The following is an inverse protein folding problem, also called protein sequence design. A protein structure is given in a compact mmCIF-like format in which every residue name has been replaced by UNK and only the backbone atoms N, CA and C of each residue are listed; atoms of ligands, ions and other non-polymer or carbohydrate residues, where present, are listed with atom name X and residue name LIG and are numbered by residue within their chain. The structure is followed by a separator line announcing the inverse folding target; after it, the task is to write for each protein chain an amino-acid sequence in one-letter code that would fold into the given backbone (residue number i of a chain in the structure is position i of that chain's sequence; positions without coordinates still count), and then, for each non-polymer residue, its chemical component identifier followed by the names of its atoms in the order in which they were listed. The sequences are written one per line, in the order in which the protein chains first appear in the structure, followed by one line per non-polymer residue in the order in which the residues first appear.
data_IF_008533958094
#
_entry.id   IF_008533958094
#
_cell.length_a   1.000
_cell.length_b   1.000
_cell.length_c   1.000
_cell.angle_alpha   90.00
_cell.angle_beta   90.00
_cell.angle_gamma   90.00
#
_symmetry.space_group_name_H-M   'P 1'
#
loop_
_entity.id
_entity.type
_entity.pdbx_description
1 polymer ?
#
# COMPACT_ATOMS: atom_id res chain seq x y z
N UNK A 1 -10.55 1.82 -13.11
CA UNK A 1 -10.94 0.98 -11.66
C UNK A 1 -9.50 1.08 -11.18
N UNK A 2 -8.55 0.41 -12.09
CA UNK A 2 -7.09 0.70 -11.04
C UNK A 2 -6.74 1.87 -10.39
N UNK A 3 -6.88 3.00 -11.18
CA UNK A 3 -6.31 3.90 -10.37
C UNK A 3 -7.60 4.34 -9.39
N UNK A 4 -8.44 3.99 -9.16
CA UNK A 4 -9.30 4.15 -8.37
C UNK A 4 -9.50 3.70 -7.15
N UNK A 5 -9.01 2.32 -7.11
CA UNK A 5 -8.53 1.66 -6.23
C UNK A 5 -7.34 1.80 -5.54
N UNK A 6 -6.40 2.25 -5.98
CA UNK A 6 -5.04 2.65 -5.69
C UNK A 6 -5.20 3.85 -4.91
N UNK A 7 -5.83 4.91 -5.32
CA UNK A 7 -6.16 6.37 -4.80
C UNK A 7 -7.14 5.57 -3.42
N UNK A 8 -8.25 4.75 -3.13
CA UNK A 8 -8.57 4.25 -2.27
C UNK A 8 -7.61 4.08 -0.95
N UNK A 9 -6.65 3.72 -1.27
CA UNK A 9 -5.39 3.63 -0.37
C UNK A 9 -5.07 5.03 -0.03
N UNK A 10 -4.66 6.09 -0.57
CA UNK A 10 -4.46 7.46 0.20
C UNK A 10 -5.29 8.53 0.26
N UNK A 11 -6.18 7.93 -0.54
CA UNK A 11 -7.72 8.96 -0.18
C UNK A 11 -8.14 9.59 1.61
N UNK A 12 -8.05 8.26 2.69
CA UNK A 12 -8.13 8.62 3.95
C UNK A 12 -7.02 9.38 4.43
N UNK A 13 -5.84 9.39 4.06
CA UNK A 13 -4.89 9.76 5.22
C UNK A 13 -5.06 11.53 5.24
N UNK A 14 -5.63 12.32 4.20
CA UNK A 14 -5.67 13.78 4.60
C UNK A 14 -6.92 13.85 5.74
N UNK A 15 -7.56 12.78 5.99
CA UNK A 15 -9.30 13.25 6.62
C UNK A 15 -8.88 12.67 7.93
N UNK A 16 -7.88 11.46 8.51
CA UNK A 16 -7.48 11.31 9.61
C UNK A 16 -8.10 12.00 10.98
N UNK A 17 -7.46 13.15 10.61
CA UNK A 17 -7.28 14.49 11.77
C UNK A 17 -8.87 14.88 11.92
N UNK A 18 -9.58 15.02 10.83
CA UNK A 18 -11.06 15.34 11.09
C UNK A 18 -12.11 13.76 11.05
N UNK A 19 -11.80 13.19 10.60
CA UNK A 19 -12.46 11.90 11.87
C UNK A 19 -12.34 11.88 13.23
N UNK A 20 -11.12 11.81 13.35
CA UNK A 20 -10.76 11.81 14.56
C UNK A 20 -11.79 12.97 15.36
N UNK A 21 -11.75 14.09 15.01
CA UNK A 21 -12.61 15.29 16.26
C UNK A 21 -13.74 15.12 15.88
N UNK A 22 -14.36 14.83 14.35
CA UNK A 22 -15.63 14.66 14.43
C UNK A 22 -16.56 13.34 14.93
N UNK A 23 -15.34 12.62 15.40
CA UNK A 23 -16.23 11.03 16.17
C UNK A 23 -15.72 10.59 17.51
N UNK A 24 -14.83 11.63 17.97
CA UNK A 24 -14.36 11.81 19.33
C UNK A 24 -13.59 10.72 20.02
N UNK A 25 -12.46 10.80 18.93
CA UNK A 25 -11.99 9.46 18.33
C UNK A 25 -10.27 9.09 18.70
N UNK A 26 -9.36 8.93 19.77
CA UNK A 26 -7.63 9.34 19.30
C UNK A 26 -7.27 8.80 18.29
N UNK A 27 -6.16 9.41 18.03
CA UNK A 27 -5.29 9.16 17.05
C UNK A 27 -5.07 7.79 16.83
N UNK A 28 -4.85 6.95 17.66
CA UNK A 28 -4.61 5.37 17.78
C UNK A 28 -6.30 4.69 17.43
N UNK A 29 -7.20 5.05 17.68
CA UNK A 29 -8.54 4.60 17.17
C UNK A 29 -8.35 4.72 15.97
N UNK A 30 -8.55 5.99 15.15
CA UNK A 30 -8.81 6.55 14.02
C UNK A 30 -7.89 5.49 12.84
N UNK A 31 -6.63 5.12 13.35
CA UNK A 31 -4.93 4.46 13.19
C UNK A 31 -5.53 3.47 12.53
N UNK A 32 -6.58 2.75 13.62
CA UNK A 32 -7.61 1.29 13.59
C UNK A 32 -7.98 0.74 12.11
N UNK A 33 -8.11 1.97 11.26
CA UNK A 33 -8.91 2.12 10.16
C UNK A 33 -7.78 1.39 8.85
N UNK A 34 -6.26 1.83 9.01
CA UNK A 34 -5.13 1.43 7.94
C UNK A 34 -5.00 -0.41 8.51
N UNK A 35 -5.03 -0.49 9.71
CA UNK A 35 -4.68 -1.65 10.20
C UNK A 35 -5.42 -2.58 9.92
N UNK A 36 -6.92 -2.58 10.27
CA UNK A 36 -7.80 -3.36 9.82
C UNK A 36 -8.04 -3.53 8.30
N UNK A 37 -7.63 -2.66 7.39
CA UNK A 37 -7.63 -2.82 6.02
C UNK A 37 -6.45 -3.25 5.67
N UNK A 38 -5.15 -3.27 6.01
CA UNK A 38 -4.13 -3.82 5.82
C UNK A 38 -4.07 -5.21 6.49
N UNK A 39 -4.95 -5.58 7.60
CA UNK A 39 -4.45 -7.00 7.98
C UNK A 39 -5.39 -8.02 7.31
N UNK A 40 -6.43 -6.90 6.53
CA UNK A 40 -7.55 -8.06 5.89
C UNK A 40 -7.00 -8.20 4.81
N UNK A 41 -6.66 -7.34 4.12
CA UNK A 41 -5.76 -7.26 2.88
C UNK A 41 -4.72 -8.19 2.45
N UNK A 42 -3.88 -8.22 3.60
CA UNK A 42 -2.90 -9.29 3.54
C UNK A 42 -2.92 -10.35 3.58
N UNK A 43 -4.04 -10.84 4.72
CA UNK A 43 -4.76 -11.91 4.95
C UNK A 43 -5.78 -12.74 3.45
N UNK A 44 -6.19 -11.71 2.83
CA UNK A 44 -6.80 -12.16 1.39
C UNK A 44 -6.50 -12.32 0.61
N UNK A 45 -4.95 -11.67 0.62
CA UNK A 45 -4.12 -12.23 -0.61
C UNK A 45 -3.56 -13.87 -0.46
N UNK A 46 -3.70 -14.35 0.45
CA UNK A 46 -2.94 -15.94 0.46
C UNK A 46 -4.34 -16.30 0.21
N UNK A 47 -5.47 -16.27 -0.31
CA UNK A 47 -6.78 -17.02 -0.71
C UNK A 47 -6.88 -16.54 -1.85
N UNK A 48 -6.80 -14.97 -2.62
CA UNK A 48 -7.20 -14.15 -3.95
C UNK A 48 -6.56 -15.26 -4.97
N UNK A 49 -5.54 -16.12 -5.33
CA UNK A 49 -5.30 -16.68 -6.35
C UNK A 49 -5.76 -18.42 -6.07
N UNK A 50 -6.47 -18.68 -5.09
CA UNK A 50 -7.40 -20.43 -4.94
C UNK A 50 -9.30 -19.30 -5.15
N UNK A 51 -9.38 -18.51 -4.85
CA UNK A 51 -10.45 -18.05 -5.84
C UNK A 51 -10.52 -17.57 -7.06
N UNK A 52 -9.80 -16.99 -7.45
CA UNK A 52 -9.38 -16.55 -8.95
C UNK A 52 -9.48 -17.92 -9.92
N UNK A 53 -8.70 -18.85 -9.14
CA UNK A 53 -8.77 -20.20 -10.26
C UNK A 53 -10.02 -21.09 -10.45
N UNK A 54 -11.13 -20.63 -9.26
CA UNK A 54 -12.07 -21.48 -9.44
C UNK A 54 -13.27 -20.68 -10.25
N UNK A 55 -13.27 -19.42 -9.65
CA UNK A 55 -14.74 -18.82 -10.38
C UNK A 55 -14.40 -18.04 -11.42
N UNK A 56 -12.88 -17.23 -11.58
CA UNK A 56 -12.44 -17.07 -13.03
C UNK A 56 -12.06 -15.67 -12.66
N UNK A 57 -10.94 -14.63 -13.23
CA UNK A 57 -10.67 -13.94 -13.33
C UNK A 57 -11.57 -12.91 -13.24
N UNK A 58 -12.29 -12.39 -14.22
CA UNK A 58 -13.75 -11.70 -14.37
C UNK A 58 -14.16 -11.16 -13.35
N UNK A 59 -14.60 -12.87 -12.57
CA UNK A 59 -15.26 -12.90 -11.67
C UNK A 59 -15.20 -12.31 -10.05
N UNK A 60 -13.78 -12.97 -9.90
CA UNK A 60 -12.97 -12.07 -8.76
C UNK A 60 -12.72 -10.81 -8.90
N UNK A 61 -12.58 -10.04 -9.95
CA UNK A 61 -12.51 -8.44 -10.39
C UNK A 61 -14.02 -8.04 -9.20
N UNK A 62 -14.75 -8.49 -10.55
CA UNK A 62 -16.73 -7.82 -10.03
C UNK A 62 -16.60 -8.15 -8.31
N UNK A 63 -16.42 -9.35 -8.32
CA UNK A 63 -16.63 -9.95 -6.48
C UNK A 63 -15.77 -8.64 -5.81
N UNK A 64 -14.47 -8.26 -6.08
CA UNK A 64 -14.06 -7.07 -5.40
C UNK A 64 -14.15 -5.84 -5.47
N UNK A 65 -14.58 -5.50 -6.57
CA UNK A 65 -15.35 -4.11 -6.94
C UNK A 65 -16.15 -3.95 -5.63
N UNK A 66 -17.47 -5.16 -5.85
CA UNK A 66 -18.46 -5.05 -5.05
C UNK A 66 -18.79 -5.08 -3.62
N UNK A 67 -17.16 -5.57 -3.17
CA UNK A 67 -17.10 -5.49 -1.50
C UNK A 67 -16.86 -4.44 -1.27
N UNK A 68 -15.51 -3.64 -2.06
CA UNK A 68 -15.01 -2.39 -2.51
C UNK A 68 -16.58 -1.50 -2.14
N UNK A 69 -17.18 -1.44 -3.19
CA UNK A 69 -18.25 -0.58 -3.26
C UNK A 69 -18.91 -0.13 -1.99
N UNK A 70 -19.40 -1.82 -1.55
CA UNK A 70 -20.72 -2.13 -0.64
C UNK A 70 -19.73 -1.56 0.42
N UNK A 71 -18.78 -1.95 1.31
CA UNK A 71 -18.18 -0.80 2.46
C UNK A 71 -17.83 0.40 2.34
N UNK A 72 -17.04 0.68 0.97
CA UNK A 72 -17.36 2.22 1.52
C UNK A 72 -18.12 2.84 1.58
N UNK A 73 -19.11 2.30 0.59
CA UNK A 73 -20.63 3.30 0.85
C UNK A 73 -21.40 2.90 2.41
N UNK A 74 -20.99 2.12 2.99
CA UNK A 74 -21.25 1.91 4.06
C UNK A 74 -20.23 2.93 5.50
N UNK A 75 -19.00 2.69 4.70
CA UNK A 75 -18.19 3.32 5.72
C UNK A 75 -18.31 4.89 5.74
N UNK A 76 -18.74 5.19 4.56
CA UNK A 76 -19.45 6.77 4.49
C UNK A 76 -20.82 7.20 5.29
N UNK A 77 -21.72 5.91 5.65
CA UNK A 77 -22.92 5.76 6.43
C UNK A 77 -22.76 5.85 7.82
N UNK A 78 -21.44 5.37 8.21
CA UNK A 78 -21.34 4.74 9.66
C UNK A 78 -21.12 6.39 10.67
N UNK A 79 -21.64 5.88 11.82
CA UNK A 79 -22.21 6.88 13.17
C UNK A 79 -20.86 6.50 14.05
N UNK A 80 -19.96 5.69 13.93
CA UNK A 80 -18.92 5.23 15.40
C UNK A 80 -17.54 5.08 14.14
N UNK A 81 -16.38 4.99 15.15
CA UNK A 81 -15.05 4.68 14.92
C UNK A 81 -15.20 2.84 14.30
N UNK A 82 -15.53 2.38 15.66
CA UNK A 82 -15.47 0.86 15.25
C UNK A 82 -15.88 0.37 14.24
N UNK A 83 -17.59 0.93 13.72
CA UNK A 83 -18.23 0.60 12.45
C UNK A 83 -17.51 1.36 10.82
N UNK A 84 -16.79 1.90 11.09
CA UNK A 84 -15.56 2.24 9.71
C UNK A 84 -14.52 1.47 10.01
N UNK A 85 -14.07 0.78 11.14
CA UNK A 85 -13.06 -0.05 11.28
C UNK A 85 -12.94 -1.14 10.48
N UNK A 86 -14.62 -1.48 11.26
CA UNK A 86 -15.12 -3.27 10.50
C UNK A 86 -15.28 -2.72 8.69
N UNK A 87 -16.30 -2.07 8.28
CA UNK A 87 -16.13 -1.39 7.43
C UNK A 87 -14.61 -1.43 6.34
N UNK A 88 -13.69 -0.79 6.69
CA UNK A 88 -12.33 -0.87 6.41
C UNK A 88 -11.84 -2.25 6.09
N UNK A 89 -12.04 -3.11 6.91
CA UNK A 89 -12.03 -4.52 6.95
C UNK A 89 -12.35 -5.26 5.19
N UNK A 90 -13.87 -5.27 5.64
CA UNK A 90 -14.35 -5.58 4.12
C UNK A 90 -14.12 -4.93 2.84
N UNK A 91 -13.60 -3.73 3.01
CA UNK A 91 -12.98 -2.80 1.89
C UNK A 91 -12.00 -3.67 1.36
N UNK A 92 -10.90 -3.82 2.77
CA UNK A 92 -9.37 -4.56 2.52
C UNK A 92 -9.78 -6.12 1.63
N UNK A 93 -10.68 -6.87 2.27
CA UNK A 93 -11.09 -7.72 1.16
C UNK A 93 -10.85 -7.78 0.01
N UNK A 94 -12.07 -6.97 -0.31
CA UNK A 94 -12.57 -6.86 -1.90
C UNK A 94 -10.86 -6.07 -2.71
N UNK A 95 -10.50 -5.47 -1.87
CA UNK A 95 -9.46 -4.50 -3.00
C UNK A 95 -8.47 -5.91 -3.00
N UNK A 96 -7.92 -6.62 -2.30
CA UNK A 96 -6.96 -7.87 -2.21
C UNK A 96 -7.16 -9.12 -3.61
N UNK A 97 -9.11 -8.83 -3.40
CA UNK A 97 -9.09 -9.91 -4.57
C UNK A 97 -8.90 -9.00 -5.88
N UNK A 98 -9.25 -7.77 -6.19
CA UNK A 98 -9.59 -6.67 -7.27
C UNK A 98 -7.82 -6.59 -7.47
N UNK A 99 -6.49 -6.34 -6.45
CA UNK A 99 -5.60 -6.06 -7.44
C UNK A 99 -4.65 -7.10 -7.34
N UNK A 100 -4.98 -7.79 -6.84
CA UNK A 100 -4.30 -9.18 -7.03
C UNK A 100 -4.27 -10.14 -8.49
N UNK A 101 -6.22 -9.66 -8.72
CA UNK A 101 -6.36 -10.40 -10.03
C UNK A 101 -5.82 -9.13 -11.33
N UNK A 102 -6.27 -7.95 -11.31
CA UNK A 102 -6.37 -7.08 -11.58
C UNK A 102 -5.07 -6.77 -12.70
N UNK A 103 -3.82 -6.93 -12.23
CA UNK A 103 -2.46 -7.10 -12.94
C UNK A 103 -2.62 -8.43 -14.00
N UNK A 104 -2.98 -9.76 -13.41
CA UNK A 104 -3.21 -10.35 -14.30
C UNK A 104 -3.97 -10.54 -15.99
N UNK A 105 -5.18 -10.16 -15.17
CA UNK A 105 -6.30 -9.67 -16.47
C UNK A 105 -5.66 -8.29 -17.72
N UNK A 106 -4.82 -7.65 -16.96
CA UNK A 106 -3.99 -6.52 -17.93
C UNK A 106 -3.53 -7.17 -18.89
N UNK A 107 -2.13 -8.06 -18.05
CA UNK A 107 -1.36 -8.75 -19.07
C UNK A 107 -1.88 -9.73 -20.05
N UNK A 108 -3.25 -10.55 -19.58
CA UNK A 108 -4.00 -10.98 -20.30
C UNK A 108 -5.04 -10.57 -21.67
N UNK A 109 -5.49 -9.58 -21.82
CA UNK A 109 -5.74 -8.97 -22.67
C UNK A 109 -5.13 -7.55 -23.34
N UNK A 110 -3.46 -7.50 -22.89
CA UNK A 110 -2.83 -5.98 -23.43
C UNK A 110 -1.97 -6.60 -24.77
N UNK A 111 -2.02 -5.97 -25.32
CA UNK A 111 -2.31 -5.94 -26.88
C UNK A 111 -0.70 -5.70 -27.06
N UNK A 112 -0.33 -4.94 -26.46
CA UNK A 112 1.54 -4.35 -26.19
C UNK A 112 2.20 -5.44 -25.76
N UNK A 113 1.73 -6.43 -25.12
CA UNK A 113 2.91 -7.79 -24.25
C UNK A 113 3.00 -7.38 -23.23
N UNK A 114 3.50 -7.84 -22.57
CA UNK A 114 3.68 -8.27 -20.95
C UNK A 114 4.01 -6.71 -20.05
N UNK A 115 5.18 -6.54 -20.92
CA UNK A 115 5.53 -5.14 -20.80
C UNK A 115 5.18 -3.71 -20.48
N UNK A 116 4.69 -3.64 -22.08
CA UNK A 116 3.40 -2.53 -22.03
C UNK A 116 2.20 -2.41 -20.71
N UNK A 117 1.50 -3.73 -20.27
CA UNK A 117 0.89 -4.26 -19.51
C UNK A 117 1.19 -3.81 -17.96
N UNK A 118 2.46 -4.06 -17.73
CA UNK A 118 3.03 -3.61 -16.44
C UNK A 118 3.29 -2.21 -16.28
N UNK A 119 3.54 -1.26 -17.38
CA UNK A 119 3.87 -0.17 -17.06
C UNK A 119 2.76 0.70 -16.75
N UNK A 120 1.45 0.24 -18.02
CA UNK A 120 -0.28 0.62 -17.59
C UNK A 120 -0.83 0.67 -16.28
N UNK A 121 -0.09 -0.53 -15.42
CA UNK A 121 -0.84 -1.19 -14.16
C UNK A 121 0.58 0.08 -13.41
N UNK A 122 1.48 0.06 -13.26
CA UNK A 122 2.29 1.18 -12.60
C UNK A 122 1.85 2.50 -12.98
N UNK A 123 1.57 3.24 -13.60
CA UNK A 123 1.14 4.44 -14.00
C UNK A 123 -0.07 4.42 -13.37
N UNK A 124 -0.99 3.69 -13.46
CA UNK A 124 -2.39 3.64 -12.96
C UNK A 124 -2.28 3.77 -11.26
N UNK A 125 -1.35 2.66 -10.77
CA UNK A 125 -1.01 3.00 -9.46
C UNK A 125 0.20 4.02 -8.61
N UNK A 126 0.74 5.02 -9.28
CA UNK A 126 1.43 5.90 -9.53
C UNK A 126 0.35 7.58 -9.55
N UNK A 127 -0.56 6.93 -10.44
CA UNK A 127 -1.89 8.32 -10.78
C UNK A 127 -2.77 7.91 -9.47
N UNK A 128 -3.05 6.89 -9.02
CA UNK A 128 -3.94 6.62 -7.87
C UNK A 128 -3.81 7.39 -6.63
N UNK A 129 -2.37 7.09 -5.92
CA UNK A 129 -1.16 7.49 -5.15
C UNK A 129 -1.17 8.40 -4.71
N UNK A 130 -1.03 9.30 -5.93
CA UNK A 130 -1.26 10.83 -6.23
C UNK A 130 -2.53 11.80 -5.88
N UNK A 131 -3.24 11.30 -6.69
CA UNK A 131 -4.94 11.79 -7.07
C UNK A 131 -5.56 11.55 -5.61
N UNK A 132 -5.07 10.17 -5.23
CA UNK A 132 -5.57 9.71 -3.89
C UNK A 132 -5.88 10.93 -2.69
N UNK A 133 -4.52 11.31 -2.08
CA UNK A 133 -4.36 12.28 -1.24
C UNK A 133 -5.45 13.61 -1.48
N UNK A 134 -4.72 14.19 -2.84
CA UNK A 134 -5.46 15.57 -3.19
C UNK A 134 -7.19 15.68 -2.72
N UNK A 135 -7.58 14.48 -3.73
CA UNK A 135 -9.19 13.99 -3.78
C UNK A 135 -9.91 14.16 -1.86
N UNK A 136 -9.01 13.19 -1.67
CA UNK A 136 -9.33 12.64 -0.32
C UNK A 136 -9.35 14.12 0.78
N UNK A 137 -8.14 15.23 0.77
CA UNK A 137 -8.43 16.47 1.24
C UNK A 137 -9.84 17.43 0.57
N UNK A 138 -9.87 17.67 -0.96
CA UNK A 138 -10.86 18.63 -1.25
C UNK A 138 -12.26 17.99 -0.56
N UNK A 139 -13.00 16.38 -0.83
CA UNK A 139 -14.06 16.02 -0.41
C UNK A 139 -14.13 16.15 1.15
N UNK A 140 -12.60 15.73 1.53
CA UNK A 140 -12.67 15.71 3.08
C UNK A 140 -13.05 17.29 3.66
N UNK A 141 -12.67 18.31 3.16
CA UNK A 141 -13.25 19.29 3.56
C UNK A 141 -14.61 19.79 3.58
N UNK A 142 -15.40 19.37 3.06
CA UNK A 142 -16.72 19.28 2.41
C UNK A 142 -17.27 18.34 3.78
N UNK A 143 -17.07 17.18 3.81
CA UNK A 143 -17.47 16.17 4.97
C UNK A 143 -16.38 14.83 4.88
N UNK A 144 -15.93 14.38 5.58
CA UNK A 144 -15.26 13.36 6.01
C UNK A 144 -16.11 12.05 5.40
N UNK A 145 -17.15 11.76 5.19
CA UNK A 145 -18.23 11.03 4.72
C UNK A 145 -17.40 11.08 2.99
N UNK A 146 -17.47 12.29 2.48
CA UNK A 146 -17.26 11.93 0.86
C UNK A 146 -16.50 11.54 0.51
N UNK A 147 -15.03 11.53 0.90
CA UNK A 147 -13.95 9.93 0.05
C UNK A 147 -14.61 9.13 0.20
N UNK A 148 -15.47 8.22 1.02
CA UNK A 148 -15.77 7.20 1.25
C UNK A 148 -17.18 6.74 -0.07
N UNK A 149 -17.80 8.14 -0.03
CA UNK A 149 -18.99 8.11 -1.19
C UNK A 149 -18.53 8.70 -2.76
N UNK A 150 -17.87 8.95 -2.51
CA UNK A 150 -16.43 9.39 -4.15
C UNK A 150 -15.98 8.09 -4.48
N UNK A 151 -15.17 7.29 -3.27
CA UNK A 151 -14.80 5.92 -3.78
C UNK A 151 -15.87 4.93 -4.32
N UNK A 152 -16.83 4.61 -3.59
CA UNK A 152 -18.06 3.98 -3.93
C UNK A 152 -18.55 3.95 -4.93
N UNK A 153 -18.84 5.30 -5.40
CA UNK A 153 -19.21 5.89 -6.58
C UNK A 153 -18.40 5.48 -8.13
N UNK A 154 -17.48 5.44 -7.89
CA UNK A 154 -16.13 5.54 -8.95
C UNK A 154 -15.85 4.28 -9.08
N UNK A 155 -16.33 3.22 -8.16
CA UNK A 155 -15.97 1.79 -8.13
C UNK A 155 -17.27 1.16 -8.95
N UNK A 156 -18.27 1.50 -8.14
CA UNK A 156 -19.20 1.63 -8.80
C UNK A 156 -19.51 1.49 -10.44
N UNK A 157 -19.15 2.68 -10.87
CA UNK A 157 -18.94 2.97 -12.14
C UNK A 157 -17.64 2.13 -13.01
N UNK A 158 -16.92 1.82 -12.56
CA UNK A 158 -15.74 0.85 -12.60
C UNK A 158 -16.23 -0.94 -12.65
N UNK A 159 -17.28 -1.08 -11.91
CA UNK A 159 -18.02 -2.31 -11.63
C UNK A 159 -18.81 -2.60 -12.92
N UNK A 160 -19.60 -1.58 -13.32
CA UNK A 160 -20.44 -1.61 -14.37
C UNK A 160 -19.74 -1.51 -16.18
N UNK A 161 -18.50 -0.76 -15.78
CA UNK A 161 -17.55 -0.88 -16.94
C UNK A 161 -16.94 -2.09 -17.29
N UNK A 162 -16.60 -2.78 -16.25
CA UNK A 162 -16.45 -4.16 -16.09
C UNK A 162 -17.07 -5.57 -16.44
N UNK A 163 -18.20 -4.93 -15.71
CA UNK A 163 -19.39 -5.97 -16.41
C UNK A 163 -19.55 -5.88 -17.40
N UNK A 164 -19.43 -4.68 -18.44
CA UNK A 164 -20.48 -4.82 -19.83
C UNK A 164 -19.24 -5.42 -20.15
N UNK A 165 -17.89 -4.04 -21.13
CA UNK A 165 -16.98 -4.10 -21.56
C UNK A 165 -15.78 -5.57 -21.12
N UNK A 166 -15.71 -6.01 -20.63
CA UNK A 166 -14.97 -7.03 -20.00
C UNK A 166 -15.06 -8.35 -20.56
N UNK A 167 -14.79 -9.24 -21.55
CA UNK A 167 -15.16 -10.76 -21.89
C UNK A 167 -15.12 -11.78 -20.71
N UNK A 168 -15.42 -12.63 -20.53
CA UNK A 168 -15.43 -13.90 -19.93
C UNK A 168 -13.72 -14.24 -20.40
N UNK A 169 -12.75 -14.49 -19.12
CA UNK A 169 -11.30 -14.96 -19.32
C UNK A 169 -11.16 -16.00 -19.30
N UNK A 170 -10.59 -17.06 -19.58
CA UNK A 170 -10.19 -18.65 -18.96
C UNK A 170 -9.86 -18.96 -18.23
N UNK A 171 -10.36 -19.51 -17.36
CA UNK A 171 -10.15 -20.25 -16.15
C UNK A 171 -8.49 -20.87 -16.00
N UNK A 172 -7.57 -20.09 -15.31
CA UNK A 172 -6.41 -20.61 -15.28
C UNK A 172 -6.50 -22.40 -15.00
N UNK A 173 -5.77 -23.10 -15.88
CA UNK A 173 -5.95 -24.65 -16.06
C UNK A 173 -5.02 -24.81 -14.50
N UNK A 174 -3.98 -24.75 -13.94
CA UNK A 174 -3.84 -25.60 -12.57
C UNK A 174 -4.45 -24.56 -11.24
N UNK A 175 -5.72 -25.09 -10.76
CA UNK A 175 -5.85 -25.00 -9.26
C UNK A 175 -4.68 -24.53 -8.25
N UNK A 176 -4.66 -23.08 -7.69
CA UNK A 176 -4.18 -22.86 -7.10
C UNK A 176 -4.74 -23.04 -5.37
N UNK A 177 -3.64 -23.81 -4.59
CA UNK A 177 -4.09 -24.11 -3.62
C UNK A 177 -3.76 -22.60 -2.49
N UNK A 178 -4.68 -22.66 -1.47
CA UNK A 178 -4.26 -22.07 -0.13
C UNK A 178 -3.10 -21.47 0.27
N UNK A 179 -2.43 -22.68 0.51
CA UNK A 179 -1.48 -23.00 1.50
C UNK A 179 -0.04 -23.06 0.19
N UNK A 180 -0.39 -22.22 -1.00
CA UNK A 180 0.85 -22.22 -2.39
C UNK A 180 1.82 -21.23 -1.46
N UNK A 181 1.16 -19.75 -1.43
CA UNK A 181 1.69 -18.63 -0.47
C UNK A 181 2.74 -18.99 0.11
N UNK A 182 2.43 -19.76 1.04
CA UNK A 182 2.89 -20.30 2.49
C UNK A 182 3.88 -21.15 2.73
N UNK A 183 3.76 -21.64 1.33
CA UNK A 183 4.78 -23.01 1.02
C UNK A 183 6.10 -22.08 0.44
N UNK A 184 5.64 -20.63 -0.49
CA UNK A 184 6.57 -20.66 -1.08
C UNK A 184 7.47 -19.71 0.33
N UNK A 185 6.88 -19.11 1.20
CA UNK A 185 8.12 -18.82 2.07
C UNK A 185 8.95 -19.92 2.64
N UNK A 186 8.79 -20.40 2.33
CA UNK A 186 10.40 -21.63 2.84
C UNK A 186 11.50 -21.42 1.93
N UNK A 187 11.71 -20.56 1.13
CA UNK A 187 12.39 -19.95 -0.16
C UNK A 187 13.18 -19.15 1.13
N UNK A 188 14.40 -19.56 1.27
CA UNK A 188 15.02 -18.20 1.96
C UNK A 188 15.38 -17.04 1.54
N UNK A 189 15.16 -16.63 0.13
CA UNK A 189 15.82 -15.43 -0.58
C UNK A 189 14.15 -14.74 -0.54
N UNK A 190 12.74 -15.98 -0.92
CA UNK A 190 11.55 -14.57 -0.94
C UNK A 190 11.52 -14.47 0.54
N UNK A 191 11.46 -15.74 1.61
CA UNK A 191 11.63 -14.64 2.89
C UNK A 191 12.25 -13.92 3.52
N UNK A 192 13.69 -13.66 2.86
CA UNK A 192 14.85 -12.26 3.35
C UNK A 192 13.55 -11.14 2.64
N UNK A 193 13.63 -11.17 1.27
CA UNK A 193 12.77 -9.99 1.10
C UNK A 193 11.21 -10.10 1.43
N UNK A 194 11.24 -11.28 2.01
CA UNK A 194 9.37 -10.60 2.47
C UNK A 194 10.03 -10.08 3.94
N UNK A 195 11.00 -10.04 4.82
CA UNK A 195 10.66 -9.89 5.93
C UNK A 195 11.56 -8.62 6.29
N UNK A 196 12.66 -8.00 5.30
CA UNK A 196 12.98 -6.53 4.93
C UNK A 196 11.44 -5.94 4.61
N UNK A 197 10.65 -6.44 3.57
CA UNK A 197 10.09 -5.69 3.45
C UNK A 197 8.80 -5.32 4.61
N UNK A 198 8.38 -6.21 5.34
CA UNK A 198 7.67 -5.83 6.35
C UNK A 198 8.04 -4.75 7.77
N UNK A 199 9.68 -4.81 7.73
CA UNK A 199 10.03 -3.85 8.12
C UNK A 199 9.87 -2.54 7.49
N UNK A 200 10.79 -2.52 6.39
CA UNK A 200 10.59 -0.84 5.61
C UNK A 200 9.39 -0.37 5.27
N UNK A 201 7.86 -1.49 5.56
CA UNK A 201 6.71 -1.11 5.10
C UNK A 201 5.76 -0.65 6.63
N UNK A 202 6.59 -1.20 8.09
CA UNK A 202 6.41 -0.75 9.23
C UNK A 202 6.93 0.67 9.26
N UNK A 203 7.97 1.27 8.59
CA UNK A 203 8.70 2.81 8.73
C UNK A 203 7.38 3.68 8.03
N UNK A 204 7.23 3.02 6.91
CA UNK A 204 6.66 3.41 5.78
C UNK A 204 4.73 4.14 5.95
N UNK A 205 4.47 3.07 6.67
CA UNK A 205 3.10 3.42 7.02
C UNK A 205 3.04 4.29 8.42
N UNK A 206 4.39 4.13 9.33
CA UNK A 206 4.53 4.77 10.68
C UNK A 206 4.45 6.29 9.86
N UNK A 207 5.10 6.84 8.94
CA UNK A 207 5.22 7.73 8.17
C UNK A 207 3.88 8.62 7.87
N UNK A 208 3.33 7.65 7.03
CA UNK A 208 2.02 8.04 6.40
C UNK A 208 1.00 8.52 6.88
N UNK A 209 0.64 7.48 7.97
CA UNK A 209 -0.82 7.48 9.04
C UNK A 209 -0.25 8.40 10.00
N UNK A 210 0.76 8.48 10.49
CA UNK A 210 1.18 9.10 11.90
C UNK A 210 1.39 10.85 11.73
N UNK A 211 1.61 11.22 10.46
CA UNK A 211 2.49 12.70 9.92
C UNK A 211 0.71 13.69 9.95
N UNK A 212 -0.23 13.75 9.84
CA UNK A 212 -1.21 13.99 9.48
C UNK A 212 -1.61 14.68 10.58
N UNK A 213 -1.31 14.10 12.03
CA UNK A 213 -1.35 14.03 14.00
C UNK A 213 -0.39 15.01 13.92
N UNK A 214 0.51 14.59 13.76
CA UNK A 214 1.97 15.81 13.88
C UNK A 214 1.26 17.22 13.20
N UNK A 215 1.12 17.02 11.73
CA UNK A 215 1.36 18.27 11.00
C UNK A 215 0.19 19.25 11.52
N UNK A 216 -0.84 18.94 12.16
CA UNK A 216 -1.85 19.64 12.36
C UNK A 216 -3.10 20.65 11.46
N UNK A 217 -2.78 20.00 10.14
CA UNK A 217 -2.86 21.05 9.12
C UNK A 217 -4.78 20.54 8.82
N UNK A 218 -4.74 21.49 7.97
CA UNK A 218 -6.41 21.30 6.85
C UNK A 218 -6.19 19.87 6.20
N UNK A 219 -7.96 19.33 5.88
CA UNK A 219 -7.81 18.19 4.58
C UNK A 219 -6.97 18.62 3.55
N UNK A 220 -7.60 19.83 3.29
CA UNK A 220 -6.91 20.41 1.52
C UNK A 220 -5.16 20.45 2.04
N UNK A 221 -4.90 20.88 3.00
CA UNK A 221 -3.37 21.08 3.20
C UNK A 221 -2.38 19.48 2.99
N UNK A 222 -3.22 19.24 4.14
CA UNK A 222 -2.67 17.46 3.94
C UNK A 222 -2.53 16.98 2.46
N UNK A 223 -3.76 16.81 2.21
CA UNK A 223 -4.03 16.71 0.50
C UNK A 223 -3.19 16.92 -0.66
N UNK A 224 -2.42 18.01 -0.64
CA UNK A 224 -1.47 18.80 -1.14
C UNK A 224 0.18 18.47 -0.96
N UNK A 225 0.41 17.89 0.18
CA UNK A 225 1.37 17.26 0.55
C UNK A 225 1.67 16.13 0.25
N UNK A 226 0.40 14.90 0.36
CA UNK A 226 0.77 13.60 0.07
C UNK A 226 0.38 13.71 -1.59
N UNK A 227 -0.08 14.72 -2.22
CA UNK A 227 -0.10 14.66 -3.00
C UNK A 227 1.35 14.82 -3.72
N UNK A 228 1.85 15.87 -3.67
CA UNK A 228 3.11 15.98 -4.10
C UNK A 228 4.54 14.40 -3.48
N UNK A 229 4.46 14.09 -2.41
CA UNK A 229 4.73 12.54 -1.97
C UNK A 229 3.94 11.71 -3.08
N UNK A 230 3.24 11.90 -3.55
CA UNK A 230 2.74 10.68 -4.88
C UNK A 230 3.37 10.88 -5.71
N UNK A 231 3.69 12.15 -6.15
CA UNK A 231 4.03 12.65 -7.62
C UNK A 231 5.10 12.65 -7.46
N UNK A 232 6.08 12.76 -6.53
CA UNK A 232 7.64 12.20 -6.39
C UNK A 232 8.60 10.86 -6.49
N UNK A 233 6.75 10.03 -5.44
CA UNK A 233 6.85 8.61 -5.63
C UNK A 233 6.92 7.99 -6.93
N UNK A 234 6.06 8.83 -7.90
CA UNK A 234 5.50 8.21 -9.59
C UNK A 234 6.87 8.47 -10.57
N UNK A 235 7.63 9.71 -10.07
CA UNK A 235 8.58 9.89 -10.90
C UNK A 235 9.94 8.87 -10.83
N UNK A 236 10.11 8.91 -9.49
CA UNK A 236 11.12 7.97 -9.23
C UNK A 236 11.33 6.86 -9.37
N UNK A 237 10.40 6.50 -9.28
CA UNK A 237 9.06 4.97 -9.69
C UNK A 237 9.63 4.50 -11.29
N UNK A 238 9.43 5.41 -11.77
CA UNK A 238 9.60 5.17 -13.36
C UNK A 238 11.47 5.74 -13.77
N UNK A 239 11.65 6.80 -13.59
CA UNK A 239 12.49 7.11 -14.27
C UNK A 239 13.77 7.16 -13.21
N UNK A 240 13.82 7.02 -11.88
CA UNK A 240 15.26 6.81 -11.39
C UNK A 240 15.58 5.41 -11.22
N UNK A 241 13.93 5.02 -10.53
CA UNK A 241 14.89 3.41 -10.36
C UNK A 241 15.28 2.56 -11.24
N UNK A 242 14.94 2.11 -12.32
CA UNK A 242 15.77 1.81 -13.70
C UNK A 242 17.09 1.99 -13.74
N UNK A 243 17.09 3.35 -13.75
CA UNK A 243 18.71 4.17 -13.59
C UNK A 243 19.42 3.83 -13.03
N UNK A 244 19.43 3.97 -11.27
CA UNK A 244 20.42 3.50 -10.06
C UNK A 244 19.93 1.85 -10.04
N UNK A 245 19.39 1.35 -10.45
CA UNK A 245 19.31 -0.44 -10.59
C UNK A 245 20.54 -0.89 -11.67
N UNK A 246 20.50 -0.37 -12.95
CA UNK A 246 21.73 -0.36 -13.71
C UNK A 246 22.63 -0.05 -13.12
N UNK A 247 22.93 1.20 -12.85
CA UNK A 247 24.37 1.71 -12.06
C UNK A 247 24.95 1.18 -11.22
N UNK A 248 24.16 0.49 -9.92
CA UNK A 248 24.59 0.52 -8.58
C UNK A 248 23.99 -1.23 -8.48
N UNK A 249 23.19 -1.58 -9.34
CA UNK A 249 22.66 -3.09 -8.70
C UNK A 249 21.24 -3.12 -8.45
N UNK A 250 20.71 -4.24 -8.00
CA UNK A 250 19.24 -4.37 -7.30
C UNK A 250 19.75 -4.03 -6.20
N UNK A 251 20.31 -4.99 -5.27
CA UNK A 251 20.70 -4.80 -3.87
C UNK A 251 21.25 -3.66 -3.28
N UNK A 252 22.32 -3.09 -4.06
CA UNK A 252 23.32 -2.20 -3.53
C UNK A 252 21.85 -0.62 -3.26
N UNK A 253 21.11 -0.79 -4.49
CA UNK A 253 19.94 0.56 -4.44
C UNK A 253 19.41 0.44 -3.23
N UNK A 254 18.70 -0.83 -3.23
CA UNK A 254 17.79 -0.79 -2.27
C UNK A 254 18.22 -0.80 -0.27
N UNK A 255 19.75 -1.11 -0.17
CA UNK A 255 20.48 -0.64 0.73
C UNK A 255 20.61 0.48 1.23
N UNK A 256 21.01 1.23 0.06
CA UNK A 256 21.11 3.53 -0.21
C UNK A 256 19.31 3.27 0.02
N UNK A 257 18.44 3.00 -0.24
CA UNK A 257 17.05 3.64 -0.37
C UNK A 257 16.56 3.46 0.85
N UNK A 258 16.58 2.55 1.62
CA UNK A 258 16.38 1.77 3.02
C UNK A 258 17.19 2.35 4.57
N UNK A 259 18.50 2.93 3.43
CA UNK A 259 19.48 3.69 4.61
C UNK A 259 18.64 5.21 4.58
N UNK A 260 18.56 5.83 3.45
CA UNK A 260 17.93 7.10 3.47
C UNK A 260 16.51 7.30 4.02
N UNK A 261 15.73 6.23 3.97
CA UNK A 261 14.10 6.34 4.38
C UNK A 261 14.35 6.26 5.70
N UNK A 262 15.25 5.54 6.84
CA UNK A 262 15.42 5.20 7.83
C UNK A 262 15.81 7.20 8.86
N UNK A 263 16.86 7.16 7.81
CA UNK A 263 17.64 8.81 7.83
C UNK A 263 16.63 9.67 8.18
N UNK A 264 15.52 9.83 6.79
CA UNK A 264 14.36 10.36 6.42
C UNK A 264 13.62 10.13 7.92
N UNK A 265 12.80 9.41 8.50
CA UNK A 265 12.26 8.91 9.82
C UNK A 265 12.80 9.51 10.94
N UNK A 266 14.27 9.44 10.91
CA UNK A 266 14.93 9.78 11.98
C UNK A 266 14.85 11.76 11.98
N UNK A 267 14.84 11.94 10.91
CA UNK A 267 15.09 13.70 10.98
C UNK A 267 13.54 13.95 10.90
N UNK A 268 12.34 13.41 10.43
CA UNK A 268 11.07 13.56 11.55
C UNK A 268 10.80 13.80 12.54
N UNK A 269 11.54 12.76 13.27
CA UNK A 269 11.26 12.46 14.74
C UNK A 269 12.47 13.44 15.52
N UNK A 270 13.03 14.13 14.84
CA UNK A 270 13.85 14.85 15.60
C UNK A 270 13.45 16.38 15.08
N UNK A 271 12.23 16.57 14.20
CA UNK A 271 12.01 17.94 13.96
C UNK A 271 10.39 18.21 14.04
N UNK A 272 9.95 17.25 14.85
CA UNK A 272 7.98 16.69 15.02
C UNK A 272 7.42 18.30 15.17
N UNK A 273 7.82 19.09 15.52
CA UNK A 273 7.64 20.82 16.03
C UNK A 273 7.89 21.40 14.65
N UNK A 274 8.31 21.31 13.76
CA UNK A 274 8.65 21.92 12.79
C UNK A 274 8.09 21.40 11.03
N UNK A 275 6.96 21.94 10.90
CA UNK A 275 6.50 22.19 10.25
C UNK A 275 6.82 21.91 8.48
N UNK A 276 7.62 22.98 8.11
CA UNK A 276 8.61 22.65 7.17
C UNK A 276 9.24 21.74 6.66
N UNK A 277 10.41 21.34 7.78
CA UNK A 277 11.14 20.19 7.39
C UNK A 277 10.18 18.91 7.54
N UNK A 278 9.63 18.60 7.99
CA UNK A 278 8.15 17.56 8.41
C UNK A 278 8.15 17.50 6.56
N UNK A 279 7.06 18.37 6.72
CA UNK A 279 6.40 18.89 4.72
C UNK A 279 7.65 17.97 4.04
N UNK A 280 8.48 18.80 3.84
CA UNK A 280 9.96 18.48 2.95
C UNK A 280 10.28 17.09 3.11
N UNK A 281 10.36 16.52 4.49
CA UNK A 281 10.75 15.15 4.38
C UNK A 281 9.86 14.08 4.11
N UNK A 282 8.30 14.43 4.28
CA UNK A 282 7.26 13.73 3.76
C UNK A 282 7.64 13.41 1.96
N UNK A 283 7.15 14.77 1.42
CA UNK A 283 7.85 14.66 0.23
C UNK A 283 9.15 13.82 -0.61
N UNK A 284 9.75 14.12 0.28
CA UNK A 284 11.33 13.35 0.04
C UNK A 284 10.91 11.78 0.12
N UNK A 285 10.66 11.42 1.09
CA UNK A 285 10.36 9.95 1.51
C UNK A 285 9.46 9.65 -0.11
N UNK A 286 8.91 9.86 -0.36
CA UNK A 286 7.89 9.27 -1.41
C UNK A 286 8.71 9.26 -3.00
N UNK A 287 10.34 9.81 -3.28
CA UNK A 287 11.01 9.86 -4.01
C UNK A 287 12.05 8.11 -3.66
N UNK A 288 12.39 8.36 -1.69
CA UNK A 288 13.14 7.11 -1.99
C UNK A 288 12.10 6.18 -2.11
N UNK A 289 11.05 6.03 -1.50
CA UNK A 289 9.84 5.18 -1.64
C UNK A 289 9.54 4.18 -2.89
N UNK A 290 9.89 5.52 -3.76
CA UNK A 290 9.15 4.84 -5.70
C UNK A 290 10.39 4.30 -6.09
N UNK A 291 11.92 4.70 -5.74
CA UNK A 291 12.55 3.44 -6.15
C UNK A 291 12.13 2.58 -5.19
N UNK A 292 12.60 2.01 -3.90
CA UNK A 292 12.93 1.08 -3.00
C UNK A 292 11.54 0.07 -3.90
N UNK A 293 10.36 0.70 -3.78
CA UNK A 293 9.41 0.21 -4.23
C UNK A 293 9.08 -0.84 -5.54
N UNK A 294 10.19 -0.12 -6.13
CA UNK A 294 10.18 -0.69 -8.19
C UNK A 294 11.12 -2.30 -7.43
N UNK A 295 12.43 -1.86 -6.96
CA UNK A 295 13.47 -2.62 -6.41
C UNK A 295 13.06 -3.78 -6.27
N UNK A 296 12.20 -3.71 -4.76
CA UNK A 296 11.70 -4.83 -4.21
C UNK A 296 10.92 -5.95 -4.85
N UNK A 297 9.73 -5.29 -5.35
CA UNK A 297 9.14 -5.84 -6.29
C UNK A 297 9.38 -6.97 -7.46
N UNK A 298 10.24 -5.81 -8.31
CA UNK A 298 11.41 -6.94 -9.18
C UNK A 298 11.85 -7.92 -8.36
N UNK A 299 12.84 -7.40 -7.75
CA UNK A 299 14.02 -9.00 -6.38
C UNK A 299 13.10 -10.36 -6.32
N UNK A 300 11.82 -9.86 -5.79
CA UNK A 300 10.41 -10.47 -5.23
C UNK A 300 10.36 -11.70 -6.23
N UNK A 301 10.02 -11.08 -7.22
CA UNK A 301 9.68 -11.84 -8.54
C UNK A 301 10.94 -13.03 -8.92
N UNK A 302 12.16 -12.64 -8.76
CA UNK A 302 13.18 -13.34 -9.33
C UNK A 302 13.35 -14.28 -7.76
N UNK A 303 13.15 -14.01 -6.72
CA UNK A 303 14.19 -14.51 -5.21
C UNK A 303 13.42 -15.72 -5.15
N UNK A 304 12.16 -16.54 -5.86
CA UNK A 304 12.61 -18.00 -5.36
C UNK A 304 11.53 -18.76 -6.92
N UNK A 305 12.24 -20.09 -6.81
CA UNK A 305 11.79 -20.62 -8.04
C UNK A 305 10.08 -21.29 -8.14
N UNK A 306 9.40 -20.39 -7.85
CA UNK A 306 7.83 -20.20 -7.89
C UNK A 306 7.31 -19.18 -8.86
N UNK A 307 5.73 -19.58 -8.91
CA UNK A 307 5.15 -18.79 -9.83
C UNK A 307 5.15 -17.37 -9.56
N UNK A 308 5.08 -16.31 -10.07
CA UNK A 308 4.94 -15.21 -9.86
C UNK A 308 4.02 -14.81 -9.18
N UNK A 309 2.51 -15.75 -9.51
CA UNK A 309 1.31 -15.15 -8.68
C UNK A 309 1.56 -15.28 -7.45
N UNK A 310 2.53 -16.91 -6.78
CA UNK A 310 2.36 -17.35 -5.59
C UNK A 310 3.40 -16.70 -4.74
N UNK A 311 4.59 -15.92 -5.41
CA UNK A 311 5.91 -15.25 -4.93
C UNK A 311 4.77 -13.91 -4.21
N UNK A 312 4.17 -13.17 -5.43
CA UNK A 312 3.65 -11.91 -4.96
C UNK A 312 2.77 -12.47 -3.32
N UNK A 313 1.86 -12.77 -4.12
CA UNK A 313 0.56 -13.13 -2.17
C UNK A 313 1.97 -13.64 -1.33
N UNK A 314 2.88 -14.40 -1.38
CA UNK A 314 3.15 -14.71 -0.33
C UNK A 314 4.31 -13.18 0.42
N UNK A 315 4.57 -12.50 -0.74
CA UNK A 315 5.77 -11.38 -0.39
C UNK A 315 4.63 -9.98 0.67
N UNK A 316 2.84 -10.09 0.07
CA UNK A 316 2.23 -9.23 0.03
C UNK A 316 1.64 -9.50 0.97
N UNK A 317 1.50 -10.77 1.67
CA UNK A 317 1.16 -11.03 3.12
C UNK A 317 2.00 -10.86 4.34
N UNK A 318 3.20 -11.07 4.38
CA UNK A 318 4.45 -10.19 5.22
C UNK A 318 4.55 -8.97 4.85
N UNK A 319 4.51 -8.58 3.92
CA UNK A 319 4.61 -6.81 3.74
C UNK A 319 3.56 -6.19 4.30
N UNK A 320 2.22 -6.32 3.75
CA UNK A 320 1.37 -6.27 4.98
C UNK A 320 0.88 -6.47 6.07
N UNK A 321 1.58 -7.43 6.77
CA UNK A 321 1.79 -7.35 8.19
C UNK A 321 2.37 -6.13 8.84
N UNK A 322 3.56 -5.91 8.48
CA UNK A 322 4.34 -5.14 8.90
C UNK A 322 3.36 -3.13 8.57
N UNK A 323 2.71 -3.50 7.50
CA UNK A 323 2.13 -2.18 7.43
C UNK A 323 0.27 -2.15 8.31
N UNK A 324 0.00 -3.22 8.87
CA UNK A 324 -0.86 -3.76 10.04
C UNK A 324 -1.04 -2.96 11.21
N UNK A 325 0.57 -3.40 11.55
CA UNK A 325 0.57 -3.03 12.77
C UNK A 325 1.40 -1.64 13.10
N UNK A 326 2.10 -0.94 12.55
CA UNK A 326 2.85 0.04 12.42
C UNK A 326 1.38 1.54 13.01
N UNK A 327 0.12 1.91 12.42
CA UNK A 327 -0.62 2.25 12.55
C UNK A 327 -0.95 2.47 13.90
N UNK A 328 -1.66 1.17 14.05
CA UNK A 328 -2.28 1.73 15.35
C UNK A 328 -1.02 1.45 16.58
N UNK A 329 0.41 1.13 16.24
CA UNK A 329 1.36 0.53 17.11
C UNK A 329 2.02 2.33 17.45
N UNK A 330 1.80 3.48 16.31
CA UNK A 330 2.63 4.63 15.99
C UNK A 330 1.52 5.62 17.03
N UNK A 331 0.14 5.62 17.16
CA UNK A 331 -0.68 6.25 18.07
C UNK A 331 -0.48 5.86 19.28
N UNK A 332 -0.46 4.12 19.40
CA UNK A 332 0.09 3.85 21.09
C UNK A 332 0.96 4.35 21.60
N UNK A 333 2.12 4.48 20.78
CA UNK A 333 3.52 5.10 21.26
C UNK A 333 3.64 6.68 21.48
N UNK A 334 3.15 6.91 20.80
CA UNK A 334 2.73 8.68 20.74
C UNK A 334 2.25 9.02 22.19
N UNK A 335 0.86 7.97 22.34
CA UNK A 335 0.51 7.99 23.68
C UNK A 335 1.13 7.88 25.14
N UNK A 336 1.97 6.94 24.62
CA UNK A 336 2.49 6.35 26.05
C UNK A 336 3.71 7.23 26.12
N UNK A 337 4.60 7.69 25.33
CA UNK A 337 5.84 8.44 25.69
C UNK A 337 5.65 9.80 25.11
N UNK A 338 5.92 9.85 23.56
CA UNK A 338 5.57 11.15 22.85
C UNK A 338 5.84 11.06 21.30
N UNK A 339 5.26 12.38 20.78
CA UNK A 339 4.69 12.23 19.20
C UNK A 339 6.15 12.04 18.34
N UNK A 340 7.83 11.88 19.06
CA UNK A 340 8.23 11.29 18.35
C UNK A 340 9.37 10.36 18.21
N UNK A 341 8.54 9.46 19.17
CA UNK A 341 9.35 8.04 19.20
C UNK A 341 8.08 7.07 18.17
N UNK A 342 7.47 7.25 17.56
CA UNK A 342 6.84 6.74 15.99
C UNK A 342 7.81 6.52 15.26
N UNK A 343 8.47 7.64 15.19
CA UNK A 343 9.60 7.84 13.66
C UNK A 343 10.97 7.12 14.35
N UNK A 344 11.07 6.94 15.47
CA UNK A 344 12.33 6.63 16.41
C UNK A 344 12.08 5.13 16.08
N UNK A 345 10.97 4.40 16.44
CA UNK A 345 10.95 2.84 16.27
C UNK A 345 11.02 2.72 14.49
N UNK A 346 9.77 3.24 13.70
CA UNK A 346 10.22 3.66 12.57
C UNK A 346 11.41 3.50 11.57
N UNK A 347 12.37 4.27 12.23
CA UNK A 347 13.72 4.48 11.87
C UNK A 347 14.19 3.02 11.88
N UNK A 348 14.06 2.55 13.24
CA UNK A 348 15.18 1.48 13.69
C UNK A 348 14.31 -0.10 13.05
N UNK A 349 13.07 0.17 12.88
CA UNK A 349 12.18 -0.83 12.30
C UNK A 349 13.09 -1.36 10.41
N UNK A 350 13.06 0.20 9.65
CA UNK A 350 13.79 0.41 8.51
C UNK A 350 15.28 -0.15 8.68
N UNK A 351 16.02 0.18 9.48
CA UNK A 351 17.45 -0.03 9.79
C UNK A 351 17.38 -1.94 9.97
N UNK A 352 16.35 -2.04 10.90
CA UNK A 352 16.45 -3.61 11.18
C UNK A 352 16.48 -4.27 9.84
N UNK A 353 15.58 -3.99 8.66
CA UNK A 353 15.29 -4.27 7.83
C UNK A 353 16.71 -4.14 6.68
N UNK A 354 17.45 -3.69 6.74
CA UNK A 354 18.65 -3.52 6.07
C UNK A 354 19.99 -4.78 6.55
N UNK A 355 19.72 -4.82 7.76
CA UNK A 355 20.55 -6.07 8.64
C UNK A 355 19.94 -7.62 8.27
N UNK A 356 18.68 -7.63 8.13
CA UNK A 356 17.83 -8.84 7.24
C UNK A 356 17.81 -9.12 6.09
N UNK A 357 18.28 -7.81 5.24
CA UNK A 357 18.33 -8.54 3.56
C UNK A 357 20.33 -8.23 3.36
N UNK A 358 20.91 -8.10 4.34
CA UNK A 358 22.49 -8.26 4.49
C UNK A 358 22.54 -9.53 5.03
N UNK A 359 21.72 -10.02 5.88
CA UNK A 359 22.15 -11.61 6.38
C UNK A 359 21.80 -12.68 5.27
N UNK A 360 20.75 -12.21 4.82
CA UNK A 360 20.10 -12.78 3.51
C UNK A 360 20.65 -13.04 2.61
N UNK A 361 21.47 -11.91 1.92
CA UNK A 361 22.27 -11.63 0.80
C UNK A 361 22.97 -12.98 -0.06
N UNK A 362 23.32 -14.01 0.40
CA UNK A 362 23.48 -15.33 -0.15
C UNK A 362 22.28 -15.89 -1.01
N UNK A 363 21.37 -15.77 -0.94
CA UNK A 363 20.30 -16.51 -1.13
C UNK A 363 19.61 -15.48 -2.25
N UNK A 364 20.33 -14.59 -2.46
CA UNK A 364 19.68 -13.60 -3.53
C UNK A 364 21.15 -13.08 -4.69
N UNK A 365 21.83 -14.28 -4.60
CA UNK A 365 22.67 -14.07 -6.18
C UNK A 365 22.19 -14.23 -7.47
N UNK A 366 21.08 -14.13 -7.78
CA UNK A 366 20.41 -14.39 -9.11
C UNK A 366 19.43 -13.11 -9.26
N UNK A 367 19.13 -12.03 -8.18
CA UNK A 367 18.64 -10.45 -8.09
C UNK A 367 19.40 -9.75 -8.00
#
# INVERSE_FOLDING_TARGET
ACVVAFMGLGLVDPILPVIARQLDATPSQVELLFTSYMLVTGLAMIVTGAVSSRIGPKWTLLLGLFLIVLFAGLGGSAHDIGQIVWYRGGWGLGNALFIATALAVIVSVASGGTAGAIILYEAALGLGLSVGPLLGGELGSISWRGPFFGVSVLMAIGFVAILIFLRALPKPVKKTSVLDPLRALRHRGLLTMALMALLYNFGFFTLLTFTPFVLGMTAIQLGYVYFGWGVFLAITSVFVAPRLQRRFGTLGTTYTMLALIAVDLLVIGLNVHNHVVVVIAIIVAGGFLGVNNTLVTTAVMQAAPVERPIASAAYSFVRFGGGAVAPWLAGQLAAWFSPHVPFYVGAAAVASGIAVLYSGRHFLRTV
#
